data_IF_219402372964
#
_entry.id   IF_219402372964
#
_cell.length_a   1.000
_cell.length_b   1.000
_cell.length_c   1.000
_cell.angle_alpha   90.00
_cell.angle_beta   90.00
_cell.angle_gamma   90.00
#
_symmetry.space_group_name_H-M   'P 1'
#
loop_
_entity.id
_entity.type
_entity.pdbx_description
1 polymer ?
#
# COMPACT_ATOMS: atom_id res chain seq x y z
N UNK A 1 24.20 22.37 -34.30
CA UNK A 1 24.14 21.16 -34.02
C UNK A 1 23.87 22.07 -32.41
N UNK A 2 22.69 21.55 -31.87
CA UNK A 2 22.74 21.87 -30.44
C UNK A 2 22.38 20.97 -29.90
N UNK A 3 23.14 20.21 -29.34
CA UNK A 3 22.63 19.07 -28.40
C UNK A 3 21.60 19.54 -27.45
N UNK A 4 20.37 18.82 -27.40
CA UNK A 4 19.41 18.91 -26.38
C UNK A 4 19.61 17.75 -25.21
N UNK A 5 20.75 19.06 -24.02
CA UNK A 5 20.63 18.21 -22.91
C UNK A 5 18.89 17.75 -22.19
N UNK A 6 18.88 16.24 -22.29
CA UNK A 6 17.86 15.84 -22.13
C UNK A 6 17.86 15.91 -20.45
N UNK A 7 17.63 16.42 -19.68
CA UNK A 7 17.00 17.54 -18.40
C UNK A 7 17.12 15.76 -18.08
N UNK A 8 17.86 15.33 -16.50
CA UNK A 8 17.58 14.22 -16.33
C UNK A 8 16.61 14.35 -15.40
N UNK A 9 15.39 14.07 -15.62
CA UNK A 9 13.75 13.65 -14.68
C UNK A 9 14.67 13.13 -13.48
N UNK A 10 14.73 13.88 -12.18
CA UNK A 10 15.23 13.72 -10.71
C UNK A 10 14.15 12.88 -10.31
N UNK A 11 14.48 12.15 -10.19
CA UNK A 11 13.50 10.81 -9.71
C UNK A 11 13.29 11.36 -8.52
N UNK A 12 12.03 12.22 -7.81
CA UNK A 12 11.60 12.58 -6.57
C UNK A 12 11.87 11.31 -5.81
N UNK A 13 13.14 10.82 -5.17
CA UNK A 13 12.91 9.47 -4.42
C UNK A 13 12.24 10.31 -2.99
N UNK A 14 11.21 9.73 -2.25
CA UNK A 14 11.02 10.21 -0.72
C UNK A 14 11.49 8.88 -0.05
N UNK A 15 11.53 9.35 1.37
CA UNK A 15 12.10 8.54 2.63
C UNK A 15 11.22 8.50 3.71
N UNK A 16 9.99 6.80 4.02
CA UNK A 16 9.53 7.01 5.45
C UNK A 16 10.38 6.63 6.20
N UNK A 17 10.11 7.40 7.16
CA UNK A 17 11.26 7.09 8.72
C UNK A 17 10.30 6.95 9.56
N UNK A 18 10.77 6.22 10.45
CA UNK A 18 10.24 5.69 11.85
C UNK A 18 11.22 6.56 12.80
N UNK A 19 11.04 7.31 13.70
CA UNK A 19 10.97 8.11 14.68
C UNK A 19 11.01 7.29 15.78
N UNK A 20 11.77 7.45 17.05
CA UNK A 20 11.85 7.17 18.34
C UNK A 20 10.74 7.85 19.03
N UNK A 21 10.29 8.14 19.70
CA UNK A 21 9.55 9.36 20.63
C UNK A 21 10.03 8.57 22.24
N UNK A 22 11.45 8.01 22.71
CA UNK A 22 11.40 7.12 24.06
C UNK A 22 12.78 8.44 24.45
N UNK A 23 12.78 8.86 25.57
CA UNK A 23 13.45 10.08 26.13
C UNK A 23 15.10 10.11 25.96
N UNK A 24 15.51 8.54 25.53
CA UNK A 24 16.95 8.14 26.25
C UNK A 24 17.43 8.43 24.37
N UNK A 25 16.47 8.36 23.20
CA UNK A 25 16.88 8.34 21.75
C UNK A 25 15.82 8.89 20.88
N UNK A 26 15.23 9.77 21.58
CA UNK A 26 14.15 11.02 20.71
C UNK A 26 14.72 11.43 19.60
N UNK A 27 14.13 11.18 18.73
CA UNK A 27 14.27 11.41 17.26
C UNK A 27 14.94 10.92 16.54
N UNK A 28 15.41 9.38 17.33
CA UNK A 28 16.38 8.96 16.35
C UNK A 28 15.67 8.12 15.53
N UNK A 29 16.25 8.18 14.14
CA UNK A 29 15.81 7.22 13.08
C UNK A 29 16.18 5.83 13.52
N UNK A 30 14.56 5.09 13.37
CA UNK A 30 14.72 3.74 14.13
C UNK A 30 14.20 2.89 13.05
N UNK A 31 13.97 3.07 11.89
CA UNK A 31 14.16 2.62 10.45
C UNK A 31 14.04 3.77 9.04
N UNK A 32 14.57 3.25 8.21
CA UNK A 32 13.98 4.08 7.56
C UNK A 32 13.76 3.30 5.71
N UNK A 33 13.00 3.84 5.03
CA UNK A 33 12.65 3.10 3.65
C UNK A 33 12.47 4.27 2.56
N UNK A 34 13.11 4.20 1.11
CA UNK A 34 12.38 4.94 0.22
C UNK A 34 11.23 4.44 -0.44
N UNK A 35 10.53 6.11 -0.80
CA UNK A 35 9.12 5.07 -1.53
C UNK A 35 9.00 5.90 -2.43
N UNK A 36 8.47 5.38 -3.66
CA UNK A 36 8.44 5.94 -5.11
C UNK A 36 7.23 7.13 -4.97
N UNK A 37 5.90 7.18 -4.45
CA UNK A 37 5.46 7.50 -4.50
C UNK A 37 4.15 8.68 -3.67
N UNK A 38 5.57 8.69 -2.54
CA UNK A 38 4.79 9.58 -1.32
C UNK A 38 4.13 10.77 -1.83
N UNK A 39 4.25 11.17 -3.08
CA UNK A 39 3.25 12.86 -3.60
C UNK A 39 1.62 12.03 -3.56
N UNK A 40 1.38 10.29 -3.72
CA UNK A 40 0.18 10.10 -3.55
C UNK A 40 -0.21 9.68 -2.79
N UNK A 41 0.22 9.88 -1.10
CA UNK A 41 -0.16 9.47 0.23
C UNK A 41 -0.98 9.85 0.48
N UNK A 42 -1.93 8.99 1.33
CA UNK A 42 -3.38 9.58 1.76
C UNK A 42 -3.39 9.50 3.21
N UNK A 43 -2.56 7.94 3.53
CA UNK A 43 -2.68 7.36 4.99
C UNK A 43 -1.38 7.09 5.30
N UNK A 44 -0.88 6.76 6.48
CA UNK A 44 0.52 6.55 7.08
C UNK A 44 -0.17 6.12 8.53
N UNK A 45 -0.43 4.72 9.16
CA UNK A 45 -0.57 4.55 9.92
C UNK A 45 -0.13 2.94 10.64
N UNK A 46 0.55 2.98 11.64
CA UNK A 46 0.87 1.63 12.48
C UNK A 46 0.17 0.82 12.71
N UNK A 47 -0.29 -0.37 12.69
CA UNK A 47 -0.68 -1.73 13.10
C UNK A 47 -1.06 -1.35 14.80
N UNK A 48 -2.12 -1.91 15.45
CA UNK A 48 -2.44 -1.94 16.80
C UNK A 48 -1.20 -2.67 17.64
N UNK A 49 -0.28 -3.40 17.27
CA UNK A 49 0.74 -3.95 17.87
C UNK A 49 1.78 -3.22 17.49
N UNK A 50 1.99 -1.97 16.78
CA UNK A 50 2.94 -1.43 16.21
C UNK A 50 3.99 -2.06 15.14
N UNK A 51 4.01 -3.60 15.23
CA UNK A 51 4.52 -4.34 14.05
C UNK A 51 4.47 -4.39 13.10
N UNK A 52 3.64 -3.30 12.05
CA UNK A 52 3.83 -3.16 10.77
C UNK A 52 2.78 -1.80 10.64
N UNK A 53 2.88 -1.52 9.59
CA UNK A 53 2.61 0.34 9.00
C UNK A 53 2.16 0.03 7.83
N UNK A 54 1.16 0.61 7.44
CA UNK A 54 0.21 0.98 6.42
C UNK A 54 0.46 2.22 5.66
N UNK A 55 0.53 1.75 4.41
CA UNK A 55 0.99 3.65 3.43
C UNK A 55 -0.25 3.19 2.31
N UNK A 56 -1.17 4.33 2.13
CA UNK A 56 -2.20 4.48 1.32
C UNK A 56 -2.36 5.38 0.53
N UNK A 57 -2.62 4.92 -0.62
CA UNK A 57 -2.00 5.76 -1.79
C UNK A 57 -3.71 6.40 -2.80
N UNK A 58 -3.79 7.72 -2.72
CA UNK A 58 -5.17 8.09 -3.40
C UNK A 58 -4.82 8.31 -4.69
N UNK A 59 -4.02 8.76 -5.30
CA UNK A 59 -3.84 8.91 -6.74
C UNK A 59 -2.89 8.12 -7.88
N UNK A 60 -3.77 7.71 -8.75
CA UNK A 60 -3.26 6.63 -9.84
C UNK A 60 -2.10 7.15 -10.30
N UNK A 61 -0.68 7.09 -10.14
CA UNK A 61 0.65 7.30 -10.81
C UNK A 61 1.23 6.24 -11.37
N UNK A 62 2.33 6.30 -12.06
CA UNK A 62 2.54 5.52 -13.48
C UNK A 62 3.89 4.83 -12.51
N UNK A 63 4.31 5.33 -10.87
CA UNK A 63 4.97 4.48 -9.87
C UNK A 63 4.64 3.34 -9.30
N UNK A 64 2.81 3.89 -9.32
CA UNK A 64 2.31 2.36 -8.05
C UNK A 64 1.99 1.36 -9.71
N UNK A 65 1.83 1.86 -10.64
CA UNK A 65 0.86 0.95 -11.98
C UNK A 65 1.67 -0.14 -11.89
N UNK A 66 0.78 -1.24 -11.72
CA UNK A 66 1.39 -2.99 -12.21
C UNK A 66 0.01 -3.43 -12.97
N UNK A 67 0.74 -4.52 -14.07
CA UNK A 67 -0.04 -4.85 -14.87
C UNK A 67 -0.36 -6.31 -14.30
N UNK A 68 -2.27 -6.50 -14.26
CA UNK A 68 -1.87 -8.45 -13.94
C UNK A 68 -2.65 -8.62 -15.11
N UNK A 69 -2.25 -10.06 -15.21
CA UNK A 69 -2.73 -11.17 -16.28
C UNK A 69 -3.94 -11.59 -15.79
N UNK A 70 -5.01 -11.28 -16.60
CA UNK A 70 -6.29 -11.89 -16.16
C UNK A 70 -6.34 -12.98 -17.36
N UNK A 71 -7.12 -14.32 -16.63
CA UNK A 71 -6.93 -15.19 -17.32
C UNK A 71 -8.60 -14.92 -18.47
N UNK A 72 -7.62 -15.32 -19.82
CA UNK A 72 -8.30 -15.11 -20.94
C UNK A 72 -7.92 -13.90 -22.11
N UNK A 73 -6.41 -13.85 -21.41
CA UNK A 73 -5.71 -13.08 -22.70
C UNK A 73 -5.75 -11.26 -22.53
N UNK A 74 -6.46 -10.78 -21.80
CA UNK A 74 -6.34 -9.21 -21.42
C UNK A 74 -5.53 -8.96 -20.46
N UNK A 75 -4.39 -8.11 -20.55
CA UNK A 75 -3.84 -7.04 -19.89
C UNK A 75 -5.13 -5.83 -18.87
N UNK A 76 -5.11 -6.40 -17.85
CA UNK A 76 -5.47 -5.37 -16.97
C UNK A 76 -4.78 -4.31 -15.70
N UNK A 77 -4.50 -3.18 -15.95
CA UNK A 77 -3.59 -2.05 -15.75
C UNK A 77 -4.46 -1.79 -14.37
N UNK A 78 -3.63 -2.14 -13.03
CA UNK A 78 -4.14 -2.06 -11.61
C UNK A 78 -3.03 -0.89 -11.03
N UNK A 79 -3.57 -0.03 -9.93
CA UNK A 79 -2.85 0.81 -9.05
C UNK A 79 -2.45 -0.22 -8.19
N UNK A 80 -0.82 0.58 -7.36
CA UNK A 80 -1.30 -0.11 -5.95
C UNK A 80 -1.93 1.00 -5.14
N UNK A 81 -2.83 0.68 -4.29
CA UNK A 81 -3.81 1.66 -3.20
C UNK A 81 -3.24 1.32 -2.00
N UNK A 82 -2.97 0.24 -1.53
CA UNK A 82 -1.95 -0.03 -0.34
C UNK A 82 -0.97 -0.69 -0.28
N UNK A 83 -0.27 -0.23 0.80
CA UNK A 83 1.01 -1.06 1.16
C UNK A 83 1.11 -1.20 2.70
N UNK A 84 1.88 -2.53 2.94
CA UNK A 84 1.80 -3.01 4.41
C UNK A 84 3.57 -3.01 4.58
N UNK A 85 3.77 -2.53 5.36
CA UNK A 85 5.32 -2.77 5.66
C UNK A 85 5.20 -3.51 7.21
N UNK A 86 6.62 -4.38 7.39
CA UNK A 86 6.46 -4.59 8.77
C UNK A 86 8.00 -4.04 9.16
N UNK A 87 7.87 -3.24 10.82
CA UNK A 87 8.59 -2.33 10.94
C UNK A 87 9.98 -2.64 11.30
N UNK A 88 10.12 -3.91 11.49
CA UNK A 88 11.54 -4.17 12.33
C UNK A 88 12.76 -4.03 11.25
N UNK A 89 12.39 -4.76 10.07
CA UNK A 89 13.40 -4.81 8.74
C UNK A 89 12.42 -3.73 7.53
N UNK A 90 12.01 -3.15 7.70
CA UNK A 90 10.96 -2.44 6.67
C UNK A 90 10.93 -2.78 5.32
N UNK A 91 10.06 -4.14 5.09
CA UNK A 91 10.25 -5.09 4.18
C UNK A 91 8.58 -5.15 3.91
N UNK A 92 8.03 -4.89 2.71
CA UNK A 92 7.02 -4.72 2.35
C UNK A 92 6.62 -6.46 2.26
N UNK A 93 5.73 -6.78 3.27
CA UNK A 93 4.77 -7.50 3.49
C UNK A 93 3.39 -7.77 2.55
N UNK A 94 2.97 -6.99 2.01
CA UNK A 94 1.64 -7.16 1.18
C UNK A 94 1.37 -5.95 0.61
N UNK A 95 0.77 -6.30 -0.80
CA UNK A 95 0.55 -4.83 -1.51
C UNK A 95 -1.00 -5.36 -2.04
N UNK A 96 -1.95 -4.07 -2.17
CA UNK A 96 -3.15 -4.05 -2.22
C UNK A 96 -3.37 -3.49 -3.79
N UNK A 97 -3.57 -3.80 -4.97
CA UNK A 97 -3.84 -3.33 -6.08
C UNK A 97 -5.18 -3.25 -6.71
N UNK A 98 -5.80 -1.74 -7.20
CA UNK A 98 -6.96 -1.72 -7.35
C UNK A 98 -6.95 -1.00 -8.56
N UNK A 99 -7.76 -1.37 -9.89
CA UNK A 99 -8.20 -0.25 -11.15
C UNK A 99 -8.76 0.60 -10.75
N UNK A 100 -9.87 0.60 -10.21
CA UNK A 100 -10.73 1.60 -9.90
C UNK A 100 -10.97 2.12 -8.74
N UNK A 101 -10.02 1.80 -7.39
CA UNK A 101 -10.22 2.93 -6.28
C UNK A 101 -9.21 3.67 -5.73
N UNK A 102 -9.49 5.10 -5.74
CA UNK A 102 -8.68 5.73 -5.31
C UNK A 102 -8.83 5.82 -3.42
N UNK A 103 -7.89 5.60 -2.62
CA UNK A 103 -7.62 5.54 -1.47
C UNK A 103 -8.00 7.33 -0.89
N UNK A 104 -8.80 7.30 -0.19
CA UNK A 104 -8.85 8.87 1.05
C UNK A 104 -8.19 8.60 2.33
N UNK A 105 -8.73 7.45 3.18
CA UNK A 105 -8.31 6.99 3.86
C UNK A 105 -8.23 5.97 4.29
N UNK A 106 -7.18 5.41 5.01
CA UNK A 106 -7.21 3.69 5.68
C UNK A 106 -6.37 3.52 6.77
N UNK A 107 -7.06 2.78 7.48
CA UNK A 107 -7.00 2.34 8.64
C UNK A 107 -6.56 0.93 9.21
N UNK A 108 -6.14 0.38 10.45
CA UNK A 108 -6.30 -1.19 11.08
C UNK A 108 -7.16 -1.05 11.55
N UNK A 109 -7.51 -2.16 11.89
CA UNK A 109 -8.91 -2.45 12.46
C UNK A 109 -7.88 -2.50 13.78
N UNK A 110 -8.58 -2.32 15.14
CA UNK A 110 -8.08 -1.53 16.50
C UNK A 110 -8.10 -2.72 17.46
N UNK A 111 -8.63 -4.09 17.09
CA UNK A 111 -8.04 -5.45 17.23
C UNK A 111 -7.27 -5.96 16.32
N UNK A 112 -6.01 -6.77 16.71
CA UNK A 112 -4.50 -7.03 15.64
C UNK A 112 -5.32 -8.80 15.40
N UNK A 113 -5.10 -9.00 13.98
CA UNK A 113 -5.71 -9.92 13.40
C UNK A 113 -7.50 -9.26 12.88
N UNK A 114 -8.02 -8.56 13.07
CA UNK A 114 -9.10 -7.95 12.77
C UNK A 114 -9.12 -7.43 11.60
N UNK A 115 -7.94 -7.65 10.55
CA UNK A 115 -7.81 -6.66 9.18
C UNK A 115 -7.57 -5.19 8.96
N UNK A 116 -8.09 -4.37 7.91
CA UNK A 116 -8.14 -3.09 7.85
C UNK A 116 -9.48 -2.47 7.21
N UNK A 117 -9.55 -1.23 7.31
CA UNK A 117 -10.84 -0.22 6.06
C UNK A 117 -9.71 0.44 5.37
N UNK A 118 -10.58 0.75 4.21
CA UNK A 118 -10.32 1.94 3.52
C UNK A 118 -11.44 2.49 2.92
N UNK A 119 -11.37 4.15 3.21
CA UNK A 119 -12.56 5.32 2.42
C UNK A 119 -11.71 5.32 0.92
N UNK A 120 -12.61 5.33 -0.22
CA UNK A 120 -12.34 6.07 -1.42
C UNK A 120 -12.80 7.33 -1.25
N UNK A 121 -12.08 7.86 -2.79
CA UNK A 121 -12.91 9.17 -2.85
C UNK A 121 -13.81 9.59 -3.50
N UNK A 122 -14.64 7.96 -3.66
CA UNK A 122 -16.06 7.78 -4.73
C UNK A 122 -16.46 7.87 -3.93
N UNK A 123 -16.54 7.97 -2.06
CA UNK A 123 -17.23 7.49 -1.27
C UNK A 123 -17.64 6.17 -0.87
N UNK A 124 -16.82 5.18 -1.50
CA UNK A 124 -17.37 3.84 -1.23
C UNK A 124 -16.37 3.56 0.21
N UNK A 125 -16.53 2.44 1.24
CA UNK A 125 -16.04 1.70 2.32
C UNK A 125 -15.72 0.46 1.72
N UNK A 126 -14.12 0.45 1.79
CA UNK A 126 -13.96 -1.14 1.77
C UNK A 126 -13.38 -1.80 3.16
N UNK A 127 -13.61 -3.21 3.09
CA UNK A 127 -13.27 -3.93 4.14
C UNK A 127 -12.35 -5.57 3.56
N UNK A 128 -11.44 -5.21 4.25
CA UNK A 128 -10.14 -6.51 4.09
C UNK A 128 -9.73 -7.23 5.18
N UNK A 129 -10.53 -7.86 5.38
CA UNK A 129 -10.44 -9.12 6.47
C UNK A 129 -9.12 -10.03 6.67
N UNK A 130 -8.50 -9.66 7.97
CA UNK A 130 -7.53 -11.33 8.15
C UNK A 130 -8.01 -12.77 7.89
N UNK A 131 -8.01 -12.93 6.69
CA UNK A 131 -8.16 -14.35 6.23
C UNK A 131 -6.83 -14.96 7.02
N UNK A 132 -6.87 -15.87 7.49
CA UNK A 132 -5.30 -17.06 8.56
C UNK A 132 -5.53 -17.86 7.13
N UNK A 133 -6.31 -18.15 6.09
CA UNK A 133 -5.78 -19.39 5.25
C UNK A 133 -4.77 -19.20 4.16
N UNK A 134 -3.42 -18.59 4.70
CA UNK A 134 -2.60 -18.43 3.57
C UNK A 134 -1.11 -19.42 4.02
N UNK A 135 -1.08 -20.09 5.25
CA UNK A 135 -0.39 -21.40 5.22
C UNK A 135 -0.08 -22.61 4.61
N UNK A 136 -1.02 -23.06 4.21
CA UNK A 136 -1.15 -24.24 3.49
C UNK A 136 -1.39 -24.09 2.10
N UNK A 137 -1.45 -23.15 1.40
CA UNK A 137 -1.41 -23.48 -0.36
C UNK A 137 -0.44 -23.09 -0.84
N UNK A 138 -0.03 -24.15 -1.74
CA UNK A 138 1.31 -23.57 -2.25
C UNK A 138 0.87 -23.46 -3.95
N UNK A 139 0.59 -22.18 -4.26
CA UNK A 139 0.04 -21.70 -5.44
C UNK A 139 0.08 -19.91 -5.97
N UNK A 140 0.69 -19.44 -6.83
CA UNK A 140 1.08 -18.32 -6.72
C UNK A 140 -0.37 -17.35 -7.15
N UNK A 141 -0.01 -16.33 -6.69
CA UNK A 141 -1.14 -14.60 -6.71
C UNK A 141 -2.38 -14.56 -7.66
N UNK A 142 -3.23 -14.72 -6.78
CA UNK A 142 -4.16 -14.13 -7.11
C UNK A 142 -5.60 -13.95 -6.08
N UNK A 143 -5.03 -12.85 -5.06
CA UNK A 143 -6.46 -12.64 -4.58
C UNK A 143 -7.51 -11.50 -5.23
N UNK A 144 -8.07 -12.72 -5.46
CA UNK A 144 -9.89 -12.55 -6.07
C UNK A 144 -10.43 -11.16 -5.23
N UNK A 145 -10.42 -9.91 -5.45
CA UNK A 145 -11.83 -8.94 -4.69
C UNK A 145 -12.80 -9.74 -5.21
N UNK A 146 -13.32 -10.63 -4.60
CA UNK A 146 -15.02 -11.40 -4.75
C UNK A 146 -15.73 -10.23 -4.83
N UNK A 147 -16.29 -10.03 -5.67
CA UNK A 147 -17.75 -9.28 -5.93
C UNK A 147 -18.73 -10.16 -5.72
N UNK A 148 -19.55 -9.97 -4.23
CA UNK A 148 -20.38 -10.35 -3.95
C UNK A 148 -20.90 -9.98 -2.99
N UNK A 149 -22.19 -9.07 -2.43
CA UNK A 149 -22.90 -8.44 -1.85
C UNK A 149 -23.77 -8.24 -1.83
N UNK A 150 -24.74 -9.77 -2.07
CA UNK A 150 -26.44 -9.65 -2.30
C UNK A 150 -27.43 -9.10 -1.39
N UNK A 151 -27.86 -8.14 -1.65
CA UNK A 151 -28.94 -7.30 -1.11
C UNK A 151 -29.99 -7.61 -0.58
N UNK A 152 -30.52 -7.74 0.35
CA UNK A 152 -31.47 -8.05 0.98
C UNK A 152 -31.91 -6.77 2.29
#
# INVERSE_FOLDING_TARGET
AGGAAAGSAQRLMYELRVYSLQDHNFGEVLAARAVCAAHCLTSIQFSPSSGHLLLAYGRRHISLLRTLWAGGGNLTLVHTILEVYRVSDMKLVRVVPSADDEVNVACFHPVVGGGLAYGTKEGRLRLLWHSRAAADASAPDNLLLAEGMQEH
#
